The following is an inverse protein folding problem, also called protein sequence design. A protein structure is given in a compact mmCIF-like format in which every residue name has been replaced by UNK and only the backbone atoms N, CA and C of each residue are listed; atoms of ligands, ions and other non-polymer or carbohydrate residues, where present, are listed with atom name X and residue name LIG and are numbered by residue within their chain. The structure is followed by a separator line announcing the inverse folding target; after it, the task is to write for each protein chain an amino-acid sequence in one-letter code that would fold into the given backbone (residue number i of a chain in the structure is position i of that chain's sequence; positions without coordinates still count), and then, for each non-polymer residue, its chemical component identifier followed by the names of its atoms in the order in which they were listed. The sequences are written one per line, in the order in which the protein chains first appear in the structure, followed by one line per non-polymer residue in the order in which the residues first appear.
data_IF_720627847490
#
_entry.id   IF_720627847490
#
_cell.length_a   1.000
_cell.length_b   1.000
_cell.length_c   1.000
_cell.angle_alpha   90.00
_cell.angle_beta   90.00
_cell.angle_gamma   90.00
#
_symmetry.space_group_name_H-M   'P 1'
#
loop_
_entity.id
_entity.type
_entity.pdbx_description
1 polymer ?
#
# COMPACT_ATOMS: atom_id res chain seq x y z
N UNK A 1 2.44 -2.15 12.82
CA UNK A 1 4.06 -2.58 12.49
C UNK A 1 4.74 -1.51 13.56
N UNK A 2 5.99 -1.77 14.11
CA UNK A 2 6.31 -0.55 15.07
C UNK A 2 7.43 0.48 13.97
N UNK A 3 8.12 -0.16 12.20
CA UNK A 3 8.18 0.45 11.12
C UNK A 3 7.31 1.57 10.79
N UNK A 4 6.64 0.68 10.65
CA UNK A 4 5.02 0.94 9.90
C UNK A 4 4.95 2.71 10.27
N UNK A 5 4.74 2.65 11.75
CA UNK A 5 3.81 3.67 12.38
C UNK A 5 5.24 5.00 12.25
N UNK A 6 6.58 4.93 12.43
CA UNK A 6 7.41 5.46 11.95
C UNK A 6 7.51 6.31 10.72
N UNK A 7 6.99 5.24 9.64
CA UNK A 7 7.14 6.09 8.44
C UNK A 7 5.92 6.60 8.30
N UNK A 8 4.71 6.67 8.76
CA UNK A 8 3.70 7.17 8.35
C UNK A 8 3.59 8.19 8.97
N UNK A 9 4.00 8.09 10.08
CA UNK A 9 4.06 9.73 10.83
C UNK A 9 5.45 10.85 10.13
N UNK A 10 6.19 10.08 9.86
CA UNK A 10 7.37 11.18 9.20
C UNK A 10 6.97 11.54 7.76
N UNK A 11 6.22 11.00 6.91
CA UNK A 11 5.57 11.30 5.91
C UNK A 11 4.15 12.30 5.98
N UNK A 12 3.38 12.11 7.32
CA UNK A 12 2.61 12.98 7.61
C UNK A 12 3.00 14.58 7.92
N UNK A 13 4.21 14.29 8.77
CA UNK A 13 4.62 15.15 9.24
C UNK A 13 5.43 15.86 7.78
N UNK A 14 6.76 15.40 6.57
CA UNK A 14 6.59 16.43 6.04
C UNK A 14 5.87 16.66 5.12
N UNK A 15 4.39 16.51 4.50
CA UNK A 15 3.39 16.97 3.94
C UNK A 15 2.15 17.74 4.63
N UNK A 16 2.75 17.84 6.72
CA UNK A 16 1.99 18.79 6.90
C UNK A 16 -0.01 18.37 7.00
N UNK A 17 0.30 16.89 7.11
CA UNK A 17 -1.17 16.40 7.47
C UNK A 17 -0.77 15.12 8.15
N UNK A 18 -2.68 15.03 9.41
CA UNK A 18 -2.14 14.28 9.93
C UNK A 18 -1.91 12.68 10.04
N UNK A 19 -1.39 11.50 10.48
CA UNK A 19 -1.14 10.51 10.12
C UNK A 19 -2.26 9.69 9.68
N UNK A 20 -3.84 9.90 10.45
CA UNK A 20 -4.71 9.51 10.19
C UNK A 20 -5.24 9.65 9.00
N UNK A 21 -5.36 11.09 8.40
CA UNK A 21 -5.78 11.87 6.96
C UNK A 21 -4.71 11.08 5.61
N UNK A 22 -3.79 10.71 6.03
CA UNK A 22 -2.79 10.11 5.30
C UNK A 22 -3.04 8.46 5.10
N UNK A 23 -3.54 7.59 6.20
CA UNK A 23 -3.96 6.60 6.36
C UNK A 23 -4.89 6.22 5.41
N UNK A 24 -5.82 7.01 5.35
CA UNK A 24 -7.71 7.30 5.08
C UNK A 24 -6.91 7.48 3.79
N UNK A 25 -6.47 8.19 3.08
CA UNK A 25 -5.91 8.58 1.79
C UNK A 25 -5.91 7.32 0.91
N UNK A 26 -4.93 6.71 1.92
CA UNK A 26 -3.88 5.59 1.03
C UNK A 26 -5.56 4.34 1.01
N UNK A 27 -5.99 4.34 2.02
CA UNK A 27 -7.17 3.58 2.31
C UNK A 27 -8.61 3.61 0.53
N UNK A 28 -8.35 5.13 0.86
CA UNK A 28 -9.33 5.50 -0.73
C UNK A 28 -8.33 5.36 -2.19
N UNK A 29 -7.01 5.26 -1.92
CA UNK A 29 -6.27 4.96 -3.15
C UNK A 29 -6.19 3.49 -3.78
N UNK A 30 -6.08 2.34 -2.47
CA UNK A 30 -6.23 1.14 -2.32
C UNK A 30 -7.83 0.77 -3.19
N UNK A 31 -9.15 0.77 -2.34
CA UNK A 31 -10.45 0.95 -2.57
C UNK A 31 -10.51 1.28 -4.05
N UNK A 32 -10.30 2.52 -4.52
CA UNK A 32 -10.20 2.81 -5.79
C UNK A 32 -9.66 2.55 -7.34
N UNK A 33 -8.29 1.61 -6.51
CA UNK A 33 -7.46 0.70 -7.55
C UNK A 33 -8.22 -0.84 -7.33
N UNK A 34 -8.81 -1.24 -6.07
CA UNK A 34 -9.45 -2.65 -6.12
C UNK A 34 -10.57 -2.59 -6.78
N UNK A 35 -11.54 -1.67 -7.06
CA UNK A 35 -13.00 -1.51 -7.79
C UNK A 35 -12.28 -1.32 -8.85
N UNK A 36 -11.22 -1.14 -9.84
CA UNK A 36 -11.17 -0.71 -10.89
C UNK A 36 -11.98 -1.27 -11.91
N UNK A 37 -12.60 -1.02 -13.30
CA UNK A 37 -12.41 -1.83 -14.12
C UNK A 37 -11.20 -1.57 -15.35
N UNK A 38 -10.61 -0.88 -15.29
CA UNK A 38 -9.07 -0.96 -16.22
C UNK A 38 -8.48 -2.45 -15.83
N UNK A 39 -8.20 -3.23 -17.30
CA UNK A 39 -7.73 -4.38 -17.46
C UNK A 39 -6.26 -4.08 -16.88
N UNK A 40 -5.50 -3.59 -17.02
CA UNK A 40 -4.15 -3.50 -16.36
C UNK A 40 -3.92 -3.23 -15.10
N UNK A 41 -4.73 -2.20 -14.52
CA UNK A 41 -5.28 -2.40 -12.99
C UNK A 41 -5.54 -3.64 -12.58
N UNK A 42 -6.61 -4.03 -12.92
CA UNK A 42 -7.29 -5.50 -12.11
C UNK A 42 -6.35 -6.28 -12.94
N UNK A 43 -5.08 -6.64 -13.56
CA UNK A 43 -4.11 -7.56 -13.65
C UNK A 43 -2.97 -7.37 -12.78
N UNK A 44 -3.00 -5.94 -12.79
CA UNK A 44 -2.14 -5.83 -11.11
C UNK A 44 -2.41 -6.36 -9.97
N UNK A 45 -3.47 -6.21 -9.85
CA UNK A 45 -4.64 -7.01 -8.30
C UNK A 45 -4.39 -8.70 -8.53
N UNK A 46 -4.40 -9.27 -9.35
CA UNK A 46 -4.77 -10.74 -9.49
C UNK A 46 -3.25 -11.71 -9.39
N UNK A 47 -2.27 -10.35 -9.18
CA UNK A 47 -1.10 -11.12 -8.86
C UNK A 47 -0.80 -10.73 -7.54
N UNK A 48 -1.75 -10.19 -6.68
CA UNK A 48 -1.53 -10.33 -5.30
C UNK A 48 -2.66 -11.53 -4.87
N UNK A 49 -2.07 -11.42 -3.24
CA UNK A 49 -3.19 -12.63 -2.71
C UNK A 49 -4.22 -12.26 -1.91
N UNK A 50 -4.80 -10.69 -2.26
CA UNK A 50 -5.50 -10.25 -1.65
C UNK A 50 -6.85 -10.77 -2.34
N UNK A 51 -8.36 -11.07 -1.76
CA UNK A 51 -9.25 -11.12 -1.80
C UNK A 51 -10.44 -10.29 -1.73
N UNK A 52 -10.30 -9.33 -1.07
CA UNK A 52 -10.73 -8.05 -0.20
C UNK A 52 -9.49 -7.28 -0.98
N UNK A 53 -10.47 -5.46 -0.95
CA UNK A 53 -9.32 -4.29 -0.35
C UNK A 53 -8.03 -4.69 0.74
N UNK A 54 -7.28 -4.50 0.78
CA UNK A 54 -6.31 -4.46 1.73
C UNK A 54 -6.23 -3.34 2.56
N UNK A 55 -5.67 -3.23 3.55
CA UNK A 55 -5.71 -2.55 4.35
C UNK A 55 -3.79 -1.72 4.22
N UNK A 56 -4.30 -0.38 4.34
CA UNK A 56 -2.57 -0.02 3.51
C UNK A 56 -1.16 -0.80 4.45
N UNK A 57 -1.24 -1.15 5.74
CA UNK A 57 -0.42 -2.11 6.13
C UNK A 57 -0.15 -2.99 5.56
N UNK A 58 -1.24 -3.87 4.94
CA UNK A 58 -0.83 -5.15 4.08
C UNK A 58 -0.63 -5.10 3.28
N UNK A 59 -0.48 -4.03 2.39
CA UNK A 59 -0.34 -4.06 1.26
C UNK A 59 1.26 -3.87 1.36
N UNK A 60 1.22 -2.74 2.07
CA UNK A 60 2.48 -2.11 2.46
C UNK A 60 3.22 -3.17 2.10
N UNK A 61 3.37 -4.04 3.83
CA UNK A 61 3.91 -5.44 3.89
C UNK A 61 3.85 -6.00 2.47
N UNK A 62 3.45 -6.33 1.81
CA UNK A 62 3.21 -7.45 0.43
C UNK A 62 4.15 -6.72 -0.10
N UNK A 63 4.34 -5.78 -0.47
CA UNK A 63 5.17 -4.73 -1.85
C UNK A 63 6.48 -5.09 -1.29
N UNK A 64 6.60 -4.55 -0.06
CA UNK A 64 8.25 -4.54 0.35
C UNK A 64 8.50 -5.98 0.62
N UNK A 65 7.69 -6.86 0.71
CA UNK A 65 8.41 -8.30 0.50
C UNK A 65 8.74 -8.34 -0.72
N UNK A 66 8.28 -7.98 -1.68
CA UNK A 66 8.11 -8.10 -3.61
C UNK A 66 9.82 -7.17 -3.98
N UNK A 67 9.96 -6.04 -3.15
CA UNK A 67 11.26 -5.63 -3.45
C UNK A 67 12.13 -6.13 -2.33
N UNK A 68 12.34 -6.74 -1.79
CA UNK A 68 13.23 -7.42 -0.92
C UNK A 68 13.41 -8.95 -1.12
N UNK A 69 12.79 -9.54 -2.28
CA UNK A 69 13.32 -10.80 -3.02
C UNK A 69 13.77 -10.07 -3.95
N UNK A 70 13.17 -9.44 -5.03
CA UNK A 70 13.96 -8.72 -6.05
C UNK A 70 15.24 -8.16 -5.98
N UNK A 71 15.86 -7.77 -4.80
CA UNK A 71 16.80 -7.02 -4.62
C UNK A 71 18.26 -8.25 -4.10
N UNK A 72 17.67 -9.42 -3.52
CA UNK A 72 18.37 -10.55 -3.87
C UNK A 72 18.64 -11.15 -5.06
N UNK A 73 18.15 -11.13 -5.74
CA UNK A 73 18.16 -12.00 -7.08
C UNK A 73 18.92 -11.39 -7.92
N UNK A 74 19.51 -9.94 -7.62
CA UNK A 74 20.79 -9.29 -8.65
C UNK A 74 22.25 -9.71 -7.91
#
# INVERSE_FOLDING_TARGET
MPELDRVVKRLAEGRGVSEKALLDEMQRAIDAGYASDDPAVRAAWKDTPFQTAPTPEELLRFLAGKIGQASRSR
#
